data_IF_596466154530
#
_entry.id   IF_596466154530
#
_cell.length_a   1.000
_cell.length_b   1.000
_cell.length_c   1.000
_cell.angle_alpha   90.00
_cell.angle_beta   90.00
_cell.angle_gamma   90.00
#
_symmetry.space_group_name_H-M   'P 1'
#
loop_
_entity.id
_entity.type
_entity.pdbx_description
1 polymer ?
#
# COMPACT_ATOMS: atom_id res chain seq x y z
N UNK A 1 -2.76 10.93 15.73
CA UNK A 1 -2.68 10.55 16.42
C UNK A 1 -2.72 8.84 16.39
N UNK A 2 -2.29 8.27 15.20
CA UNK A 2 -2.31 7.23 14.93
C UNK A 2 -0.57 6.51 14.74
N UNK A 3 -0.65 5.55 15.62
CA UNK A 3 0.92 4.95 15.92
C UNK A 3 1.10 3.85 15.68
N UNK A 4 1.96 3.09 14.46
CA UNK A 4 2.11 2.38 14.53
C UNK A 4 3.34 2.07 15.25
N UNK A 5 3.16 0.24 15.58
CA UNK A 5 4.55 -0.32 16.62
C UNK A 5 5.09 -1.27 15.51
N UNK A 6 6.49 -0.95 14.99
CA UNK A 6 7.14 -1.63 13.84
C UNK A 6 8.19 -2.37 15.09
N UNK A 7 7.34 -3.59 16.01
CA UNK A 7 8.53 -3.63 16.87
C UNK A 7 8.56 -5.51 16.27
N UNK A 8 7.86 -5.77 15.24
CA UNK A 8 7.92 -7.22 14.12
C UNK A 8 9.35 -6.49 13.76
N UNK A 9 10.53 -7.62 13.59
CA UNK A 9 11.83 -7.34 12.83
C UNK A 9 12.09 -8.64 12.17
N UNK A 10 12.98 -8.64 11.16
CA UNK A 10 13.68 -9.64 10.95
C UNK A 10 13.25 -10.90 9.57
N UNK A 11 12.03 -10.51 8.99
CA UNK A 11 11.51 -11.18 8.35
C UNK A 11 10.84 -11.57 7.57
N UNK A 12 9.50 -11.19 8.18
CA UNK A 12 7.90 -11.24 7.53
C UNK A 12 7.95 -10.14 6.42
N UNK A 13 7.80 -10.72 5.33
CA UNK A 13 7.36 -9.81 4.33
C UNK A 13 6.33 -8.97 3.85
N UNK A 14 5.53 -9.42 4.40
CA UNK A 14 3.89 -8.67 4.72
C UNK A 14 3.55 -8.10 6.06
N UNK A 15 4.56 -7.67 7.05
CA UNK A 15 4.72 -7.20 8.17
C UNK A 15 4.02 -6.11 8.38
N UNK A 16 4.47 -5.10 7.01
CA UNK A 16 3.46 -3.80 7.18
C UNK A 16 2.91 -3.59 5.58
N UNK A 17 1.57 -3.21 5.51
CA UNK A 17 1.22 -2.93 4.33
C UNK A 17 1.05 -1.50 4.32
N UNK A 18 1.86 -0.69 2.82
CA UNK A 18 1.88 0.97 3.14
C UNK A 18 0.98 1.29 1.58
N UNK A 19 0.41 2.29 1.84
CA UNK A 19 -0.48 2.73 0.72
C UNK A 19 -0.24 3.91 0.22
N UNK A 20 -0.14 4.61 -0.88
CA UNK A 20 -0.28 5.75 -1.32
C UNK A 20 -1.91 6.77 -1.21
N UNK A 21 -1.34 7.36 -0.30
CA UNK A 21 -2.44 8.64 -0.30
C UNK A 21 -2.86 9.16 -1.21
N UNK A 22 -2.30 9.58 -2.01
CA UNK A 22 -2.80 10.12 -3.24
C UNK A 22 -3.78 9.16 -3.78
N UNK A 23 -3.75 7.82 -4.21
CA UNK A 23 -5.01 7.37 -4.67
C UNK A 23 -6.32 7.14 -4.24
N UNK A 24 -6.53 7.89 -2.86
CA UNK A 24 -7.25 7.95 -2.47
C UNK A 24 -8.78 8.60 -3.21
N UNK A 25 -8.45 9.88 -4.07
CA UNK A 25 -9.47 10.59 -4.98
C UNK A 25 -10.04 9.76 -6.35
N UNK A 26 -8.85 8.69 -6.59
CA UNK A 26 -9.14 7.52 -7.73
C UNK A 26 -10.48 6.71 -7.38
N UNK A 27 -10.24 6.03 -5.73
CA UNK A 27 -10.99 4.85 -5.49
C UNK A 27 -12.49 6.20 -4.44
N UNK A 28 -12.35 7.22 -4.31
CA UNK A 28 -13.57 7.74 -3.66
C UNK A 28 -14.53 7.72 -5.31
N UNK A 29 -13.91 8.23 -6.30
CA UNK A 29 -14.52 8.55 -8.00
C UNK A 29 -14.99 7.38 -8.22
N UNK A 30 -14.45 6.17 -7.77
CA UNK A 30 -15.04 5.07 -8.89
C UNK A 30 -15.96 4.22 -7.53
N UNK A 31 -15.65 4.65 -6.51
CA UNK A 31 -16.74 3.89 -5.81
C UNK A 31 -18.39 4.62 -5.92
N UNK A 32 -18.39 6.18 -6.14
CA UNK A 32 -19.17 6.75 -5.96
C UNK A 32 -19.96 6.81 -7.63
N UNK A 33 -19.01 6.60 -8.70
CA UNK A 33 -19.73 5.68 -10.35
C UNK A 33 -20.16 4.50 -9.88
N UNK A 34 -19.34 3.80 -9.19
CA UNK A 34 -20.33 2.51 -8.61
C UNK A 34 -21.38 2.21 -8.00
N UNK A 35 -21.66 3.50 -7.19
CA UNK A 35 -22.70 3.27 -6.05
C UNK A 35 -22.49 2.14 -4.97
N UNK A 36 -20.99 2.10 -4.58
CA UNK A 36 -20.80 1.27 -3.60
C UNK A 36 -21.72 1.64 -2.08
N UNK A 37 -21.31 0.57 -1.68
CA UNK A 37 -22.30 1.01 -0.04
C UNK A 37 -21.01 0.67 0.90
N UNK A 38 -21.14 0.48 2.45
CA UNK A 38 -19.92 0.59 3.51
C UNK A 38 -19.63 1.15 4.25
N UNK A 39 -18.83 2.57 3.23
CA UNK A 39 -18.92 3.62 3.72
C UNK A 39 -19.52 5.12 3.38
N UNK A 40 -19.74 5.65 4.85
CA UNK A 40 -20.40 6.99 4.93
C UNK A 40 -19.91 7.77 3.72
N UNK A 41 -21.09 8.20 3.18
CA UNK A 41 -21.09 9.50 2.00
C UNK A 41 -19.59 9.68 1.33
N UNK A 42 -19.17 7.75 0.85
CA UNK A 42 -18.12 8.26 -0.05
C UNK A 42 -16.76 8.65 0.68
N UNK A 43 -16.62 8.43 2.04
CA UNK A 43 -15.77 8.95 2.01
C UNK A 43 -14.83 7.87 2.83
N UNK A 44 -13.67 7.91 2.01
CA UNK A 44 -12.65 6.60 2.84
C UNK A 44 -11.43 7.44 3.81
N UNK A 45 -11.55 7.23 4.43
CA UNK A 45 -10.52 7.66 5.32
C UNK A 45 -9.38 7.00 5.03
N UNK A 46 -7.96 7.52 5.32
CA UNK A 46 -6.66 6.84 5.62
C UNK A 46 -6.70 4.90 6.31
N UNK A 47 -6.62 4.39 6.00
CA UNK A 47 -6.09 2.95 6.45
C UNK A 47 -7.66 2.06 5.55
N UNK A 48 -8.32 2.56 4.56
CA UNK A 48 -9.85 2.42 4.44
C UNK A 48 -9.00 0.72 3.48
N UNK A 49 -7.90 1.39 2.64
CA UNK A 49 -7.52 0.28 2.33
C UNK A 49 -6.98 -1.43 2.46
N UNK A 50 -7.06 -1.42 3.88
CA UNK A 50 -6.23 -2.25 5.40
C UNK A 50 -5.34 -1.66 5.45
N UNK A 51 -4.32 -1.05 4.81
CA UNK A 51 -3.00 -0.47 4.95
C UNK A 51 -2.79 0.43 6.40
N UNK A 52 -1.83 -0.03 7.47
CA UNK A 52 -1.58 0.02 8.51
C UNK A 52 -0.51 2.03 7.89
N UNK A 53 0.24 1.94 7.15
CA UNK A 53 0.51 3.16 6.95
C UNK A 53 0.24 3.57 5.37
N UNK A 54 -0.38 4.86 5.44
CA UNK A 54 -0.83 5.87 4.41
C UNK A 54 0.29 7.05 4.19
N UNK A 55 0.96 6.69 2.67
CA UNK A 55 1.92 7.65 2.50
C UNK A 55 2.04 8.92 1.88
N UNK A 56 2.78 9.94 2.08
CA UNK A 56 2.23 10.77 1.19
C UNK A 56 3.28 11.28 0.33
N UNK A 57 3.70 11.72 -0.81
CA UNK A 57 4.55 11.89 -1.89
C UNK A 57 5.21 10.80 -2.07
N UNK A 58 4.69 9.51 -2.15
CA UNK A 58 5.93 8.13 -2.75
C UNK A 58 4.49 7.06 -3.18
N UNK A 59 4.81 7.16 -4.36
CA UNK A 59 4.09 5.79 -4.89
C UNK A 59 4.77 4.58 -5.72
N UNK A 60 3.80 3.25 -6.10
CA UNK A 60 4.51 2.55 -6.59
C UNK A 60 5.61 2.80 -7.93
N UNK A 61 5.14 3.82 -8.52
CA UNK A 61 6.06 4.08 -9.61
C UNK A 61 7.41 4.38 -9.39
N UNK A 62 7.50 4.66 -8.25
CA UNK A 62 9.02 5.03 -8.00
C UNK A 62 9.28 4.26 -6.49
N UNK A 63 8.93 3.20 -6.38
CA UNK A 63 9.19 1.76 -5.57
C UNK A 63 9.95 0.76 -6.48
N UNK A 64 11.17 0.33 -5.58
CA UNK A 64 11.42 -0.78 -6.23
C UNK A 64 11.79 -1.31 -5.01
N UNK A 65 11.37 -3.28 -4.93
CA UNK A 65 11.86 -4.27 -4.16
C UNK A 65 13.02 -3.85 -3.44
N UNK A 66 13.69 -4.14 -2.10
CA UNK A 66 14.95 -3.25 -1.63
C UNK A 66 14.69 -2.27 -1.55
N UNK A 67 14.13 -1.15 -1.47
CA UNK A 67 14.25 0.03 -1.02
C UNK A 67 13.97 0.44 0.22
N UNK A 68 14.98 1.15 1.25
CA UNK A 68 14.11 1.12 2.58
C UNK A 68 13.21 2.57 2.64
N UNK A 69 12.49 2.44 3.48
CA UNK A 69 11.89 3.86 4.40
C UNK A 69 12.44 3.83 5.60
N UNK A 70 13.15 4.82 5.80
CA UNK A 70 13.88 5.01 7.32
C UNK A 70 13.14 6.63 7.93
N UNK A 71 12.96 6.53 9.07
CA UNK A 71 11.94 6.99 9.96
C UNK A 71 12.92 7.93 11.00
N UNK A 72 12.36 8.98 10.96
CA UNK A 72 13.73 9.67 11.70
C UNK A 72 13.82 9.38 13.38
N UNK A 73 13.15 8.37 13.92
CA UNK A 73 13.77 8.09 15.27
C UNK A 73 14.13 6.52 14.87
N UNK A 74 14.60 6.54 13.83
CA UNK A 74 15.65 4.83 13.18
C UNK A 74 14.39 3.84 13.34
N UNK A 75 13.41 4.22 13.25
CA UNK A 75 12.90 3.12 12.42
C UNK A 75 12.77 2.64 10.71
N UNK A 76 13.36 1.56 10.03
CA UNK A 76 13.88 1.17 9.02
C UNK A 76 12.58 0.21 8.14
N UNK A 77 12.34 0.78 7.89
CA UNK A 77 11.31 -0.44 6.39
C UNK A 77 11.95 -0.85 5.24
N UNK A 78 11.62 -2.01 4.68
CA UNK A 78 12.01 -2.25 3.96
C UNK A 78 11.09 -3.11 2.79
N UNK A 79 10.94 -2.17 1.40
CA UNK A 79 10.16 -2.81 0.25
C UNK A 79 10.36 -4.36 -0.22
N UNK A 80 9.43 -4.84 0.30
CA UNK A 80 9.40 -6.72 0.17
C UNK A 80 8.83 -6.58 -1.42
N UNK A 81 7.09 -6.62 -1.51
CA UNK A 81 6.14 -6.84 -2.24
C UNK A 81 4.98 -6.44 -2.60
N UNK A 82 4.61 -6.19 -3.70
CA UNK A 82 3.26 -5.27 -4.01
C UNK A 82 2.19 -5.74 -3.72
N UNK A 83 0.97 -5.54 -3.06
CA UNK A 83 -0.11 -6.44 -2.77
C UNK A 83 -0.97 -6.61 -3.73
N UNK A 84 -1.31 -8.04 -4.05
CA UNK A 84 -1.85 -9.03 -4.95
C UNK A 84 -3.65 -8.66 -4.72
N UNK A 85 -4.39 -7.90 -5.21
CA UNK A 85 -5.67 -7.98 -4.72
C UNK A 85 -6.92 -9.18 -5.24
N UNK A 86 -7.62 -9.64 -4.18
CA UNK A 86 -8.46 -10.64 -4.51
C UNK A 86 -9.72 -10.12 -4.17
N UNK A 87 -11.08 -11.72 -4.39
CA UNK A 87 -12.56 -11.02 -4.34
C UNK A 87 -12.77 -10.56 -2.85
N UNK A 88 -11.86 -11.25 -1.96
CA UNK A 88 -12.32 -10.12 -0.38
C UNK A 88 -11.55 -8.38 -1.05
N UNK A 89 -10.93 -8.25 -1.38
CA UNK A 89 -10.91 -6.47 -1.84
C UNK A 89 -12.01 -6.22 -2.35
N UNK A 90 -12.85 -6.70 -3.69
CA UNK A 90 -14.19 -6.36 -3.85
C UNK A 90 -15.33 -6.12 -2.77
N UNK A 91 -15.43 -6.87 -1.47
CA UNK A 91 -16.15 -6.87 -1.10
C UNK A 91 -15.58 -5.66 0.00
N UNK A 92 -14.53 -5.74 0.40
CA UNK A 92 -14.24 -4.23 1.39
C UNK A 92 -14.41 -2.98 0.77
N UNK A 93 -14.38 -3.01 -0.63
CA UNK A 93 -14.55 -1.62 -1.33
C UNK A 93 -16.35 -1.01 -1.83
N UNK A 94 -16.90 -2.32 -2.02
CA UNK A 94 -18.29 -2.66 -1.41
C UNK A 94 -19.16 -2.83 -3.25
N UNK A 95 -18.32 -2.40 -4.05
CA UNK A 95 -18.46 -3.28 -5.48
C UNK A 95 -17.36 -4.15 -6.23
N UNK A 96 -18.25 -4.97 -7.11
CA UNK A 96 -17.44 -6.13 -7.65
C UNK A 96 -16.84 -5.82 -9.04
N UNK A 97 -15.84 -4.90 -9.04
CA UNK A 97 -14.52 -4.68 -9.88
C UNK A 97 -13.65 -4.10 -9.20
N UNK A 98 -13.37 -3.88 -7.71
CA UNK A 98 -12.77 -3.32 -6.96
C UNK A 98 -11.13 -4.24 -7.66
N UNK A 99 -10.97 -5.35 -7.05
CA UNK A 99 -9.95 -6.18 -7.77
C UNK A 99 -8.99 -5.78 -9.01
N UNK A 100 -10.37 -5.69 -9.69
CA UNK A 100 -9.64 -5.41 -11.59
C UNK A 100 -9.33 -3.97 -11.88
N UNK A 101 -10.09 -3.29 -11.12
CA UNK A 101 -9.63 -2.01 -10.92
C UNK A 101 -8.54 -1.66 -10.61
N UNK A 102 -7.66 -2.44 -9.32
CA UNK A 102 -6.44 -2.19 -8.96
C UNK A 102 -5.65 -2.58 -10.21
N UNK A 103 -5.84 -4.12 -10.46
CA UNK A 103 -4.97 -4.48 -10.97
C UNK A 103 -4.51 -3.41 -12.72
N UNK A 104 -5.79 -3.08 -13.17
CA UNK A 104 -5.92 -1.99 -14.54
C UNK A 104 -4.96 -0.63 -13.90
N UNK A 105 -5.38 -0.04 -12.99
CA UNK A 105 -4.54 1.03 -12.63
C UNK A 105 -3.22 1.36 -11.82
N UNK A 106 -2.48 -0.10 -11.20
CA UNK A 106 -1.49 -0.41 -10.68
C UNK A 106 -1.64 0.07 -9.19
N UNK A 107 -2.68 0.23 -8.56
CA UNK A 107 -2.39 1.15 -7.48
C UNK A 107 -2.66 0.29 -6.46
N UNK A 108 -1.68 -0.37 -5.91
CA UNK A 108 -1.45 -1.48 -4.82
C UNK A 108 -0.90 -1.40 -4.24
N UNK A 109 -0.28 -0.46 -3.98
CA UNK A 109 0.54 -0.20 -2.30
C UNK A 109 1.52 -1.03 -2.47
N UNK A 110 2.30 -1.44 -1.65
CA UNK A 110 3.44 -2.49 -1.22
C UNK A 110 3.69 -2.77 0.42
N UNK A 111 3.86 -4.21 0.57
CA UNK A 111 4.28 -5.19 1.73
C UNK A 111 5.54 -4.03 2.18
N UNK A 112 5.94 -4.05 3.32
CA UNK A 112 7.35 -3.65 4.08
C UNK A 112 7.82 -4.64 4.90
N UNK A 113 9.06 -5.34 5.11
CA UNK A 113 9.63 -6.05 5.83
C UNK A 113 9.78 -4.79 7.09
N UNK A 114 9.99 -5.44 8.54
CA UNK A 114 10.95 -4.14 9.25
C UNK A 114 12.16 -4.33 9.09
N UNK A 115 13.09 -4.07 9.16
CA UNK A 115 14.34 -3.93 8.97
C UNK A 115 15.07 -3.17 10.43
N UNK A 116 14.42 -2.52 11.19
CA UNK A 116 14.85 -1.88 12.67
C UNK A 116 13.57 -1.19 12.50
N UNK A 117 12.97 -2.42 14.36
CA UNK A 117 11.90 -1.45 15.13
C UNK A 117 12.02 -0.19 15.36
N UNK A 118 10.65 0.38 15.36
CA UNK A 118 10.78 1.51 15.90
C UNK A 118 8.86 2.00 16.05
N UNK A 119 8.66 3.12 16.21
CA UNK A 119 7.53 3.25 16.64
C UNK A 119 7.09 4.73 15.28
N UNK A 120 6.23 4.80 14.51
CA UNK A 120 5.68 5.84 13.60
C UNK A 120 3.98 6.06 14.43
N UNK A 121 4.09 7.50 14.15
CA UNK A 121 2.66 8.41 13.97
C UNK A 121 2.40 9.26 12.70
N UNK A 122 1.16 9.70 12.55
CA UNK A 122 0.64 10.19 11.89
C UNK A 122 1.37 11.81 11.88
N UNK A 123 1.94 12.08 10.91
CA UNK A 123 2.99 13.44 10.66
C UNK A 123 4.26 13.04 10.60
N UNK A 124 4.73 11.58 11.06
CA UNK A 124 6.12 11.72 10.99
C UNK A 124 6.36 11.54 9.25
N UNK A 125 7.97 12.04 9.24
CA UNK A 125 8.56 12.04 7.88
C UNK A 125 9.41 10.79 7.67
N UNK A 126 9.87 10.48 6.49
CA UNK A 126 10.95 9.20 6.55
C UNK A 126 11.74 9.51 4.90
N UNK A 127 12.70 8.86 5.19
CA UNK A 127 13.47 9.49 3.70
C UNK A 127 13.59 7.99 2.77
N UNK A 128 13.57 8.08 1.69
CA UNK A 128 13.79 6.74 0.98
C UNK A 128 14.85 6.32 0.50
N UNK A 129 15.71 5.42 0.93
CA UNK A 129 17.09 5.17 0.38
C UNK A 129 17.35 3.81 -1.03
N UNK A 130 17.68 4.21 -1.75
CA UNK A 130 17.64 2.92 -2.83
C UNK A 130 18.28 1.77 -2.16
N UNK A 131 18.04 0.49 -2.76
CA UNK A 131 18.64 -0.32 -2.62
C UNK A 131 18.72 -1.09 -4.17
N UNK A 132 18.92 -2.03 -4.26
CA UNK A 132 20.01 -2.56 -5.62
C UNK A 132 19.39 -2.02 -6.86
N UNK A 133 17.95 -1.97 -6.60
CA UNK A 133 16.86 -1.45 -7.77
C UNK A 133 17.22 -2.14 -9.38
N UNK A 134 16.69 -3.51 -8.87
CA UNK A 134 16.56 -4.42 -9.60
C UNK A 134 15.54 -4.78 -10.15
N UNK A 135 14.31 -4.60 -9.41
CA UNK A 135 12.96 -4.97 -9.62
C UNK A 135 11.98 -3.78 -9.29
N UNK A 136 11.35 -3.07 -9.85
CA UNK A 136 10.15 -2.16 -9.58
C UNK A 136 9.26 -2.81 -9.22
N UNK A 137 8.38 -2.55 -7.85
CA UNK A 137 7.37 -2.67 -7.25
C UNK A 137 5.78 -2.86 -8.39
N UNK A 138 5.50 -2.36 -9.08
CA UNK A 138 5.09 -2.34 -10.31
C UNK A 138 4.95 -3.34 -11.56
N UNK A 139 6.17 -3.30 -12.09
CA UNK A 139 6.62 -4.46 -12.75
C UNK A 139 6.20 -5.56 -12.46
N UNK A 140 6.86 -5.93 -11.19
CA UNK A 140 6.13 -7.24 -10.91
C UNK A 140 4.99 -7.39 -10.20
N UNK A 141 4.24 -6.26 -9.63
CA UNK A 141 2.68 -6.49 -9.72
C UNK A 141 2.36 -7.19 -11.13
N UNK A 142 2.34 -5.91 -12.15
CA UNK A 142 1.82 -6.19 -13.43
C UNK A 142 2.46 -8.10 -14.15
N UNK A 143 3.51 -8.27 -14.02
CA UNK A 143 3.97 -9.29 -14.78
C UNK A 143 3.18 -10.84 -13.64
N UNK A 144 2.96 -10.71 -12.17
CA UNK A 144 1.78 -11.64 -11.51
C UNK A 144 0.53 -11.25 -11.87
N UNK A 145 -0.22 -10.35 -12.21
CA UNK A 145 -1.17 -10.87 -12.52
C UNK A 145 -1.66 -10.59 -14.00
N UNK A 146 -0.67 -10.46 -14.98
CA UNK A 146 -1.29 -10.95 -16.25
C UNK A 146 -1.78 -11.94 -16.99
N UNK A 147 -2.88 -11.69 -17.12
CA UNK A 147 -3.89 -12.55 -18.18
C UNK A 147 -4.40 -13.71 -16.75
N UNK A 148 -4.32 -12.98 -15.31
CA UNK A 148 -5.43 -13.57 -14.62
C UNK A 148 -6.71 -12.54 -14.48
N UNK A 149 -8.05 -13.30 -14.30
CA UNK A 149 -9.21 -12.80 -13.59
C UNK A 149 -9.30 -12.70 -12.26
N UNK A 150 -9.92 -11.24 -12.51
CA UNK A 150 -10.15 -10.45 -11.06
C UNK A 150 -11.95 -10.23 -11.03
#
# INVERSE_FOLDING_TARGET
DEQADLSVHGGLSKAVYAYPLEHYGFWRTVRAQARAGGWEDDLLPPGAMGEILTLDGLNERHLWIGDQLRFADGGVLVVSEPRFPCFKFNAAMGFSKAAKLMVESGYCGAYLAVLEPGQVQAGDNFTLHPGPRELEVLALFRARTSGKKF
#
